data_IF_647202363942
#
_entry.id   IF_647202363942
#
_cell.length_a   1.000
_cell.length_b   1.000
_cell.length_c   1.000
_cell.angle_alpha   90.00
_cell.angle_beta   90.00
_cell.angle_gamma   90.00
#
_symmetry.space_group_name_H-M   'P 1'
#
loop_
_entity.id
_entity.type
_entity.pdbx_description
1 polymer ?
#
# COMPACT_ATOMS: atom_id res chain seq x y z
N UNK A 1 41.15 -24.13 45.55
CA UNK A 1 40.45 -24.42 44.01
C UNK A 1 38.84 -23.02 43.98
N UNK A 2 39.49 -22.00 43.79
CA UNK A 2 38.19 -21.02 44.23
C UNK A 2 38.11 -19.55 43.11
N UNK A 3 38.72 -19.22 42.22
CA UNK A 3 39.09 -18.64 41.11
C UNK A 3 38.61 -18.62 39.76
N UNK A 4 38.36 -19.53 39.37
CA UNK A 4 38.56 -19.82 38.18
C UNK A 4 36.96 -19.55 37.56
N UNK A 5 35.38 -19.83 39.21
CA UNK A 5 34.48 -20.28 37.85
C UNK A 5 33.34 -19.02 38.00
N UNK A 6 33.64 -17.88 38.76
CA UNK A 6 33.26 -16.70 38.59
C UNK A 6 33.51 -16.23 37.55
N UNK A 7 34.90 -15.92 36.97
CA UNK A 7 35.14 -15.32 35.49
C UNK A 7 33.99 -15.72 34.65
N UNK A 8 33.52 -17.91 34.37
CA UNK A 8 33.49 -18.37 33.33
C UNK A 8 31.69 -17.55 33.33
N UNK A 9 31.34 -17.66 34.55
CA UNK A 9 29.55 -17.44 34.52
C UNK A 9 29.46 -16.23 33.97
N UNK A 10 30.63 -15.06 34.19
CA UNK A 10 30.36 -13.53 33.89
C UNK A 10 30.75 -13.69 32.25
N UNK A 11 31.03 -14.36 31.54
CA UNK A 11 31.37 -14.04 30.17
C UNK A 11 30.54 -14.90 29.78
N UNK A 12 29.76 -16.23 29.76
CA UNK A 12 28.22 -16.75 29.41
C UNK A 12 27.13 -15.39 29.72
N UNK A 13 27.34 -14.50 30.77
CA UNK A 13 26.38 -13.67 30.52
C UNK A 13 26.13 -12.43 29.77
N UNK A 14 27.35 -12.12 29.60
CA UNK A 14 27.81 -11.31 28.45
C UNK A 14 27.52 -11.70 27.21
N UNK A 15 27.59 -12.84 27.03
CA UNK A 15 27.62 -13.18 25.66
C UNK A 15 26.00 -14.00 25.44
N UNK A 16 25.03 -13.92 26.42
CA UNK A 16 23.98 -13.79 26.02
C UNK A 16 22.98 -12.79 26.07
N UNK A 17 23.66 -11.71 26.84
CA UNK A 17 23.03 -10.34 26.63
C UNK A 17 23.25 -10.02 24.96
N UNK A 18 24.56 -10.26 24.41
CA UNK A 18 24.78 -10.16 22.95
C UNK A 18 24.14 -10.48 22.33
N UNK A 19 23.71 -11.45 22.21
CA UNK A 19 22.86 -12.71 21.32
C UNK A 19 21.05 -12.40 21.00
N UNK A 20 20.70 -11.54 21.75
CA UNK A 20 19.47 -10.90 22.40
C UNK A 20 19.34 -9.34 21.40
N UNK A 21 20.65 -8.96 21.27
CA UNK A 21 20.15 -7.32 21.08
C UNK A 21 20.94 -7.34 19.17
N UNK A 22 21.13 -8.48 18.24
CA UNK A 22 21.45 -8.40 17.03
C UNK A 22 19.54 -8.69 16.39
N UNK A 23 18.90 -9.64 17.48
CA UNK A 23 17.03 -9.49 16.73
C UNK A 23 16.12 -8.18 16.85
N UNK A 24 16.59 -7.91 17.64
CA UNK A 24 15.61 -6.47 18.18
C UNK A 24 16.47 -5.26 17.11
N UNK A 25 17.56 -5.09 16.84
CA UNK A 25 18.23 -3.85 15.80
C UNK A 25 17.70 -4.14 14.43
N UNK A 26 17.86 -5.29 13.80
CA UNK A 26 16.82 -5.80 12.48
C UNK A 26 15.35 -5.58 12.07
N UNK A 27 14.85 -6.48 13.27
CA UNK A 27 13.36 -6.02 13.28
C UNK A 27 13.24 -4.54 13.57
N UNK A 28 13.53 -3.74 14.17
CA UNK A 28 13.12 -2.49 14.37
C UNK A 28 14.09 -0.90 13.35
N UNK A 29 15.53 -1.30 12.60
CA UNK A 29 15.47 -1.24 11.59
C UNK A 29 14.82 -1.72 10.40
N UNK A 30 13.90 -2.84 9.98
CA UNK A 30 13.24 -3.08 8.79
C UNK A 30 11.70 -1.93 8.97
N UNK A 31 11.47 -2.44 10.35
CA UNK A 31 10.07 -1.52 10.49
C UNK A 31 10.07 0.01 10.20
N UNK A 32 11.35 0.60 10.43
CA UNK A 32 11.91 2.31 10.52
C UNK A 32 11.97 2.29 9.10
N UNK A 33 12.21 1.32 8.14
CA UNK A 33 12.47 1.28 7.11
C UNK A 33 11.36 1.75 6.30
N UNK A 34 10.28 0.55 6.61
CA UNK A 34 8.81 0.10 5.70
C UNK A 34 8.31 1.60 6.55
N UNK A 35 8.06 2.12 7.75
CA UNK A 35 7.66 3.51 8.19
C UNK A 35 8.01 4.61 7.32
N UNK A 36 9.26 4.76 7.25
CA UNK A 36 10.15 6.12 6.46
C UNK A 36 9.83 6.36 4.85
N UNK A 37 9.37 4.61 4.56
CA UNK A 37 8.89 4.36 3.20
C UNK A 37 6.83 4.97 2.65
N UNK A 38 6.37 4.32 4.08
CA UNK A 38 4.90 4.51 4.01
C UNK A 38 4.98 6.60 3.70
N UNK A 39 5.65 6.75 5.23
CA UNK A 39 5.40 8.39 5.23
C UNK A 39 6.01 9.14 3.91
N UNK A 40 6.65 8.42 3.18
CA UNK A 40 6.91 9.25 1.76
C UNK A 40 6.25 9.07 0.82
N UNK A 41 5.75 7.80 0.70
CA UNK A 41 4.48 7.71 -0.60
C UNK A 41 3.53 8.69 0.12
N UNK A 42 3.08 8.85 1.32
CA UNK A 42 2.15 9.40 1.57
C UNK A 42 2.06 11.11 1.58
N UNK A 43 3.35 11.55 1.92
CA UNK A 43 3.76 12.82 1.51
C UNK A 43 3.95 13.14 -0.08
N UNK A 44 4.11 12.26 -0.74
CA UNK A 44 3.96 12.57 -2.31
C UNK A 44 2.70 12.44 -2.57
N UNK A 45 1.81 11.82 -2.30
CA UNK A 45 0.28 11.94 -2.39
C UNK A 45 -0.21 13.13 -1.97
N UNK A 46 0.12 13.50 -0.52
CA UNK A 46 0.13 14.86 -0.34
C UNK A 46 0.01 16.03 -1.12
N UNK A 47 1.30 16.06 -1.43
CA UNK A 47 1.97 16.95 -2.47
C UNK A 47 1.40 17.11 -3.56
N UNK A 48 1.11 16.10 -4.33
CA UNK A 48 0.30 15.67 -5.78
C UNK A 48 -0.82 16.55 -5.44
N UNK A 49 -1.40 15.97 -3.91
CA UNK A 49 -2.91 17.14 -4.10
C UNK A 49 -2.95 18.43 -4.38
N UNK A 50 -1.93 18.73 -3.00
CA UNK A 50 -1.93 20.18 -2.52
C UNK A 50 -1.27 21.09 -4.27
N UNK A 51 -0.51 20.51 -5.16
CA UNK A 51 -0.20 20.83 -6.67
C UNK A 51 -1.38 20.86 -7.57
N UNK A 52 -2.05 19.88 -7.48
CA UNK A 52 -3.25 19.67 -8.05
C UNK A 52 -4.63 21.19 -7.60
N UNK A 53 -4.57 21.18 -6.42
CA UNK A 53 -4.91 22.51 -5.73
C UNK A 53 -4.48 23.78 -6.22
N UNK A 54 -2.95 23.87 -6.44
CA UNK A 54 -2.46 24.70 -6.65
C UNK A 54 -2.71 25.22 -8.55
N UNK A 55 -2.25 24.61 -8.90
CA UNK A 55 -2.61 24.33 -10.67
C UNK A 55 -4.34 24.89 -10.74
N UNK A 56 -5.34 24.11 -10.27
CA UNK A 56 -6.72 24.45 -10.39
C UNK A 56 -7.03 25.44 -9.94
N UNK A 57 -6.28 26.77 -9.05
CA UNK A 57 -6.78 27.76 -8.49
C UNK A 57 -5.81 28.90 -9.18
N UNK A 58 -5.48 28.16 -10.67
CA UNK A 58 -4.84 29.45 -11.72
C UNK A 58 -5.47 30.18 -12.55
N UNK A 59 -5.81 31.78 -12.63
CA UNK A 59 -6.32 32.15 -13.50
C UNK A 59 -6.12 31.96 -14.91
N UNK A 60 -7.12 31.59 -15.45
CA UNK A 60 -6.74 31.68 -17.11
C UNK A 60 -7.56 32.70 -17.85
N UNK A 61 -8.49 33.86 -17.18
CA UNK A 61 -8.75 35.14 -17.28
C UNK A 61 -9.37 35.64 -15.93
N UNK A 62 -9.36 37.18 -16.20
CA UNK A 62 -9.73 37.74 -15.18
C UNK A 62 -11.04 37.57 -14.16
N UNK A 63 -11.76 36.49 -14.82
CA UNK A 63 -12.83 35.95 -14.04
C UNK A 63 -13.14 34.66 -14.23
N UNK A 64 -12.09 33.34 -14.75
CA UNK A 64 -12.35 32.27 -14.99
C UNK A 64 -10.97 31.42 -14.41
N UNK A 65 -10.88 30.45 -13.54
CA UNK A 65 -9.92 29.31 -13.15
C UNK A 65 -9.50 28.30 -13.86
N UNK A 66 -9.09 27.88 -13.69
CA UNK A 66 -8.47 26.56 -13.92
C UNK A 66 -9.13 25.54 -13.54
N UNK A 67 -9.75 25.42 -12.50
CA UNK A 67 -11.14 24.59 -11.75
C UNK A 67 -12.18 24.71 -12.48
N UNK A 68 -12.62 26.28 -13.09
CA UNK A 68 -13.12 26.04 -13.81
C UNK A 68 -13.70 25.13 -15.09
N UNK A 69 -12.27 25.79 -15.73
CA UNK A 69 -12.28 24.87 -17.04
C UNK A 69 -11.85 23.39 -17.05
N UNK A 70 -11.85 22.76 -15.89
CA UNK A 70 -11.68 21.38 -15.76
C UNK A 70 -13.12 20.76 -15.31
N UNK A 71 -13.78 21.80 -14.58
CA UNK A 71 -15.33 21.06 -14.36
C UNK A 71 -16.39 20.87 -15.47
N UNK A 72 -15.90 21.95 -16.61
CA UNK A 72 -16.34 21.84 -17.76
C UNK A 72 -16.87 20.26 -18.67
N UNK A 73 -15.79 19.34 -18.44
CA UNK A 73 -15.74 18.09 -18.62
C UNK A 73 -14.62 17.68 -17.86
N UNK A 74 -15.46 15.67 -17.17
CA UNK A 74 -14.69 15.08 -16.91
C UNK A 74 -13.20 14.04 -17.58
N UNK A 75 -13.38 14.80 -18.87
CA UNK A 75 -11.97 13.75 -19.88
C UNK A 75 -10.79 15.10 -19.62
N UNK A 76 -11.18 16.05 -19.07
CA UNK A 76 -10.50 17.20 -19.21
C UNK A 76 -9.49 17.45 -17.74
N UNK A 77 -10.86 17.09 -16.58
CA UNK A 77 -10.45 16.77 -15.45
C UNK A 77 -9.38 15.38 -15.48
N UNK A 78 -9.61 14.36 -15.63
CA UNK A 78 -8.95 13.05 -16.25
C UNK A 78 -7.43 13.13 -16.73
N UNK A 79 -7.62 14.30 -18.12
CA UNK A 79 -5.99 14.87 -18.14
C UNK A 79 -5.49 15.43 -17.61
N UNK A 80 -5.94 16.29 -16.91
CA UNK A 80 -5.03 17.20 -15.28
C UNK A 80 -4.43 16.34 -14.82
N UNK A 81 -5.35 15.42 -14.19
CA UNK A 81 -4.86 14.61 -13.09
C UNK A 81 -3.63 13.47 -13.71
N UNK A 82 -3.94 12.84 -14.60
CA UNK A 82 -2.70 12.21 -15.51
C UNK A 82 -1.43 13.13 -15.52
N UNK A 83 -1.93 14.40 -16.25
CA UNK A 83 -0.42 15.00 -16.19
C UNK A 83 0.09 15.62 -14.87
N UNK A 84 -0.72 15.68 -14.38
CA UNK A 84 -0.04 15.64 -12.16
C UNK A 84 1.08 14.25 -11.72
N UNK A 85 -0.06 13.01 -12.17
CA UNK A 85 0.73 11.86 -11.58
C UNK A 85 2.32 12.11 -12.46
N UNK A 86 2.33 12.37 -13.45
CA UNK A 86 3.23 12.14 -14.17
C UNK A 86 4.52 12.90 -13.96
N UNK A 87 4.03 13.80 -12.76
CA UNK A 87 5.37 14.99 -12.49
C UNK A 87 6.49 14.66 -11.72
N UNK A 88 7.84 14.77 -11.87
CA UNK A 88 8.47 14.82 -11.37
C UNK A 88 8.99 15.49 -9.91
N UNK A 89 9.63 14.48 -8.61
CA UNK A 89 9.88 15.04 -7.40
C UNK A 89 11.18 15.92 -7.97
N UNK A 90 11.78 16.77 -7.01
CA UNK A 90 12.76 17.91 -7.03
C UNK A 90 13.67 17.50 -6.15
N UNK A 91 14.42 16.90 -6.15
CA UNK A 91 15.33 16.31 -5.12
C UNK A 91 14.85 14.55 -4.21
N UNK A 92 15.26 14.78 -3.30
CA UNK A 92 15.35 13.48 -2.01
C UNK A 92 14.32 13.80 -1.77
N UNK A 93 13.34 12.95 -1.42
CA UNK A 93 12.10 12.95 0.10
C UNK A 93 13.22 13.66 1.68
N UNK A 94 12.46 13.97 2.22
CA UNK A 94 12.55 14.47 3.49
C UNK A 94 12.21 13.56 4.51
N UNK A 95 12.92 12.68 5.57
CA UNK A 95 12.26 12.30 6.91
C UNK A 95 12.97 12.88 7.90
N UNK A 96 11.96 13.23 8.32
CA UNK A 96 12.16 13.68 10.18
C UNK A 96 12.17 12.81 11.35
N UNK A 97 12.97 13.46 12.25
CA UNK A 97 12.84 12.21 13.58
C UNK A 97 11.60 12.09 13.77
N UNK A 98 10.59 12.82 14.27
CA UNK A 98 9.09 12.58 14.04
C UNK A 98 8.03 11.96 13.68
N UNK A 99 8.80 11.40 13.02
CA UNK A 99 8.17 10.54 12.01
C UNK A 99 7.49 10.89 10.83
N UNK A 100 7.51 12.02 10.29
CA UNK A 100 7.21 12.88 8.99
C UNK A 100 7.64 12.71 8.22
N UNK A 101 7.52 12.74 6.98
CA UNK A 101 7.89 12.58 5.89
C UNK A 101 7.93 14.30 5.01
N UNK A 102 8.50 14.98 4.23
CA UNK A 102 8.50 16.16 3.46
C UNK A 102 8.71 15.56 1.75
N UNK A 103 7.85 15.70 0.68
CA UNK A 103 8.05 15.57 -0.68
C UNK A 103 7.84 16.74 -1.29
N UNK A 104 9.03 17.49 -2.27
CA UNK A 104 9.12 18.39 -2.92
C UNK A 104 8.66 18.38 -4.33
N UNK A 105 7.79 18.97 -4.69
CA UNK A 105 7.37 18.81 -6.10
C UNK A 105 7.59 20.27 -7.05
N UNK A 106 7.72 19.78 -8.27
CA UNK A 106 7.80 21.44 -9.10
C UNK A 106 7.32 21.90 -9.94
N UNK A 107 6.94 22.40 -10.64
CA UNK A 107 6.34 22.76 -12.68
C UNK A 107 6.58 23.95 -12.52
N UNK A 108 7.18 24.66 -13.80
CA UNK A 108 7.03 25.68 -14.70
C UNK A 108 5.92 26.25 -15.17
N UNK A 109 5.22 27.46 -14.81
CA UNK A 109 4.31 27.98 -15.15
C UNK A 109 4.38 27.13 -17.16
N UNK A 110 5.10 27.96 -17.69
CA UNK A 110 5.53 27.40 -19.43
C UNK A 110 4.48 26.17 -19.01
N UNK A 111 4.98 24.67 -18.60
CA UNK A 111 4.77 23.92 -18.85
C UNK A 111 3.82 23.34 -18.32
N UNK A 112 2.65 24.21 -17.65
CA UNK A 112 1.14 24.51 -17.06
C UNK A 112 1.14 24.95 -18.27
N UNK A 113 0.87 26.21 -18.69
CA UNK A 113 0.54 27.01 -19.96
C UNK A 113 0.22 25.58 -21.41
N UNK A 114 1.20 25.36 -21.79
CA UNK A 114 1.49 24.75 -22.83
C UNK A 114 0.63 23.32 -22.46
N UNK A 115 0.49 22.71 -21.60
CA UNK A 115 -0.88 21.02 -21.13
C UNK A 115 -1.71 21.83 -20.99
N UNK A 116 -2.10 22.98 -20.60
CA UNK A 116 -3.49 23.14 -20.74
C UNK A 116 -3.94 23.67 -22.04
N UNK A 117 -3.23 24.66 -22.56
CA UNK A 117 -3.53 24.68 -23.95
C UNK A 117 -3.52 23.18 -25.02
N UNK A 118 -3.55 22.11 -24.38
CA UNK A 118 -3.09 21.06 -25.42
C UNK A 118 -4.85 20.33 -25.02
N UNK A 119 -4.74 20.52 -23.87
CA UNK A 119 -5.77 19.52 -23.33
C UNK A 119 -7.22 20.35 -23.33
N UNK A 120 -6.98 21.70 -23.99
CA UNK A 120 -8.22 22.69 -24.58
C UNK A 120 -8.70 22.32 -25.75
N UNK A 121 -7.27 22.18 -26.87
CA UNK A 121 -7.86 21.82 -28.01
C UNK A 121 -8.13 20.34 -28.04
N UNK A 122 -7.91 19.53 -27.52
CA UNK A 122 -8.18 17.93 -27.49
C UNK A 122 -9.57 17.99 -26.63
N UNK A 123 -9.91 18.30 -25.86
CA UNK A 123 -11.55 17.68 -25.25
C UNK A 123 -12.34 19.25 -25.19
N UNK A 124 -11.90 20.54 -25.12
CA UNK A 124 -13.44 21.84 -24.81
C UNK A 124 -13.43 22.32 -26.25
N UNK A 125 -14.79 21.81 -25.70
CA UNK A 125 -15.82 22.42 -27.31
C UNK A 125 -16.58 23.51 -26.57
N UNK A 126 -16.56 24.93 -26.05
CA UNK A 126 -17.33 25.59 -25.21
C UNK A 126 -16.80 26.85 -25.79
N UNK A 127 -17.58 27.82 -25.68
CA UNK A 127 -16.94 29.17 -26.20
C UNK A 127 -16.34 30.11 -24.79
N UNK A 128 -16.50 29.43 -23.57
CA UNK A 128 -16.41 30.65 -22.82
C UNK A 128 -14.62 30.62 -22.42
N UNK A 129 -13.64 30.31 -22.89
CA UNK A 129 -12.22 30.38 -22.50
C UNK A 129 -12.06 30.45 -24.09
N UNK A 130 -11.04 30.76 -24.83
CA UNK A 130 -10.45 30.97 -25.97
C UNK A 130 -8.99 30.38 -25.58
N UNK A 131 -8.39 29.65 -26.57
CA UNK A 131 -7.22 29.31 -26.65
C UNK A 131 -5.88 30.50 -26.39
N UNK A 132 -6.11 31.91 -26.81
CA UNK A 132 -5.53 33.10 -26.73
C UNK A 132 -5.39 33.27 -25.34
N UNK A 133 -6.54 32.76 -24.63
CA UNK A 133 -6.27 33.17 -22.66
C UNK A 133 -5.29 32.61 -22.02
N UNK A 134 -5.09 31.28 -22.64
CA UNK A 134 -3.70 30.29 -21.87
C UNK A 134 -2.85 31.04 -22.10
N UNK A 135 -2.01 31.65 -23.08
CA UNK A 135 -1.19 32.94 -23.34
C UNK A 135 -1.01 33.98 -22.68
N UNK A 136 -2.11 34.64 -22.00
CA UNK A 136 -2.54 35.79 -21.21
C UNK A 136 -1.79 35.12 -19.69
N UNK A 137 -2.16 33.89 -19.13
CA UNK A 137 -1.90 33.37 -17.91
C UNK A 137 -0.53 33.93 -17.42
N UNK A 138 0.48 34.07 -18.52
CA UNK A 138 1.88 34.36 -18.16
C UNK A 138 1.85 35.91 -17.48
N UNK A 139 0.96 36.67 -17.89
CA UNK A 139 0.47 38.40 -17.37
C UNK A 139 -0.46 37.99 -16.07
N UNK A 140 -1.49 37.26 -16.37
CA UNK A 140 -1.92 36.84 -15.10
C UNK A 140 -1.39 36.42 -13.97
N UNK A 141 -0.63 35.27 -13.94
CA UNK A 141 0.28 34.83 -13.09
C UNK A 141 1.71 34.69 -12.89
N UNK A 142 1.91 36.03 -11.87
CA UNK A 142 3.39 36.49 -11.54
C UNK A 142 4.19 35.48 -11.23
N UNK A 143 4.34 34.19 -11.33
CA UNK A 143 5.48 33.42 -10.83
C UNK A 143 5.69 32.41 -11.95
N UNK A 144 7.10 32.14 -11.99
CA UNK A 144 7.58 31.29 -13.19
C UNK A 144 7.61 29.80 -12.99
N UNK A 145 7.40 29.45 -11.67
CA UNK A 145 7.56 28.12 -11.06
C UNK A 145 6.47 27.83 -10.05
N UNK A 146 6.19 27.17 -10.32
CA UNK A 146 5.06 26.28 -8.73
C UNK A 146 5.85 25.15 -7.98
N UNK A 147 6.21 25.84 -6.60
CA UNK A 147 6.93 24.31 -5.65
C UNK A 147 5.83 24.45 -4.68
N UNK A 148 5.48 23.05 -4.33
CA UNK A 148 4.45 22.79 -3.33
C UNK A 148 5.35 21.68 -2.65
N UNK A 149 5.00 21.34 -1.36
CA UNK A 149 5.47 20.49 -0.32
C UNK A 149 4.17 19.72 0.19
N UNK A 150 4.59 18.62 -0.08
CA UNK A 150 3.84 17.39 0.47
C UNK A 150 4.40 16.88 1.91
N UNK A 151 3.75 16.74 2.97
CA UNK A 151 3.96 16.35 4.27
C UNK A 151 3.20 14.97 4.22
N UNK A 152 3.44 14.05 4.45
CA UNK A 152 3.37 12.44 4.96
C UNK A 152 3.59 12.12 6.24
N UNK A 153 2.63 11.68 7.41
CA UNK A 153 2.92 10.68 8.67
C UNK A 153 2.46 9.58 8.47
N UNK A 154 3.49 8.64 8.98
CA UNK A 154 3.29 7.59 9.80
C UNK A 154 1.71 7.02 10.44
N UNK A 155 0.96 6.22 10.74
CA UNK A 155 -0.08 5.95 11.34
C UNK A 155 0.47 5.70 12.13
N UNK A 156 0.22 6.49 13.96
CA UNK A 156 0.77 5.85 15.24
C UNK A 156 0.50 4.46 15.67
N UNK A 157 1.32 3.26 15.28
CA UNK A 157 1.50 2.52 16.53
C UNK A 157 1.38 2.70 17.56
N UNK A 158 0.57 2.66 18.76
CA UNK A 158 1.31 3.07 20.30
C UNK A 158 2.22 2.10 20.70
N UNK A 159 3.36 2.52 20.88
CA UNK A 159 4.80 1.71 21.67
C UNK A 159 5.72 1.35 21.13
N UNK A 160 6.94 2.16 21.55
CA UNK A 160 8.14 1.51 21.23
C UNK A 160 9.14 3.04 21.47
N UNK A 161 10.06 2.63 22.74
CA UNK A 161 10.60 3.96 23.60
C UNK A 161 11.89 4.23 22.77
N UNK A 162 12.75 5.08 23.12
CA UNK A 162 13.52 5.87 21.73
C UNK A 162 14.54 5.57 21.70
N UNK A 163 14.69 5.48 20.28
CA UNK A 163 15.77 5.13 19.28
C UNK A 163 17.09 6.32 19.33
N UNK A 164 18.41 5.74 19.62
CA UNK A 164 19.26 7.06 19.22
C UNK A 164 19.91 7.32 17.82
N UNK A 165 19.35 8.49 17.35
CA UNK A 165 19.15 8.95 15.61
C UNK A 165 20.85 8.78 15.76
N UNK A 166 21.49 7.97 14.73
CA UNK A 166 22.63 8.00 14.20
C UNK A 166 22.09 9.25 12.78
N UNK A 167 23.09 10.54 13.33
CA UNK A 167 23.08 12.04 12.51
C UNK A 167 23.20 11.53 10.66
N UNK A 168 22.34 12.15 10.30
CA UNK A 168 22.57 12.28 8.60
C UNK A 168 23.42 13.02 8.02
N UNK A 169 24.87 12.15 8.13
CA UNK A 169 25.58 13.11 7.31
C UNK A 169 25.95 12.78 5.96
N UNK A 170 26.11 13.93 5.16
CA UNK A 170 25.77 14.64 3.82
C UNK A 170 27.12 13.90 3.08
N UNK A 171 26.49 13.73 1.72
CA UNK A 171 27.42 13.76 0.32
C UNK A 171 28.27 12.22 0.56
N UNK A 172 28.45 11.55 -0.29
CA UNK A 172 29.40 11.80 -1.51
C UNK A 172 28.81 10.45 -2.45
N UNK A 173 28.33 10.45 -3.68
CA UNK A 173 27.93 9.61 -4.73
C UNK A 173 29.04 8.60 -5.28
N UNK A 174 29.23 7.25 -5.12
CA UNK A 174 29.24 5.91 -5.89
C UNK A 174 30.44 5.08 -5.42
N UNK A 175 30.15 3.88 -5.40
CA UNK A 175 30.20 3.33 -6.83
C UNK A 175 29.09 2.18 -6.03
N UNK A 176 28.28 1.62 -7.37
CA UNK A 176 27.54 0.40 -7.89
C UNK A 176 28.05 -0.81 -7.28
N UNK A 177 27.48 -1.67 -6.42
CA UNK A 177 27.33 -3.07 -6.27
C UNK A 177 27.71 -4.03 -5.44
N UNK A 178 27.38 -3.44 -4.24
CA UNK A 178 27.39 -4.19 -3.16
C UNK A 178 26.77 -3.72 -2.10
N UNK A 179 25.87 -4.56 -0.86
CA UNK A 179 25.14 -4.05 -0.08
C UNK A 179 26.67 -3.90 1.27
N UNK A 180 26.22 -2.97 1.66
CA UNK A 180 27.31 -2.15 2.81
C UNK A 180 27.38 -3.29 4.60
N UNK A 181 27.93 -2.40 5.10
CA UNK A 181 28.40 -3.07 6.60
C UNK A 181 27.01 -3.63 7.29
N UNK A 182 26.28 -2.28 7.12
CA UNK A 182 24.68 -2.23 7.75
C UNK A 182 24.07 -3.39 7.51
N UNK A 183 24.04 -3.48 5.87
CA UNK A 183 22.79 -4.51 5.13
C UNK A 183 23.54 -5.75 5.61
N UNK A 184 24.93 -6.20 5.79
CA UNK A 184 25.13 -7.21 6.06
C UNK A 184 24.77 -7.65 7.98
N UNK A 185 24.89 -6.63 8.57
CA UNK A 185 24.97 -6.96 10.02
C UNK A 185 23.00 -7.20 9.70
N UNK A 186 22.44 -6.78 9.78
CA UNK A 186 20.41 -6.83 9.80
C UNK A 186 19.98 -7.90 8.49
N UNK A 187 20.43 -8.10 7.43
CA UNK A 187 19.80 -8.70 5.95
C UNK A 187 20.35 -9.15 5.67
N UNK A 188 19.66 -10.53 5.66
CA UNK A 188 20.33 -12.15 5.46
C UNK A 188 20.78 -11.71 3.06
N UNK A 189 21.20 -12.93 2.44
CA UNK A 189 21.37 -12.27 0.87
C UNK A 189 20.06 -12.14 0.37
N UNK A 190 19.63 -13.39 0.75
CA UNK A 190 17.83 -13.38 -0.04
C UNK A 190 17.49 -12.12 -0.06
N UNK A 191 17.15 -11.36 1.24
CA UNK A 191 16.49 -10.34 2.10
C UNK A 191 16.80 -9.28 0.88
N UNK A 192 17.93 -9.02 0.77
CA UNK A 192 18.89 -8.03 0.09
C UNK A 192 18.03 -8.56 -1.72
N UNK A 193 17.86 -9.63 -1.64
CA UNK A 193 17.53 -9.75 -3.46
C UNK A 193 16.15 -9.33 -3.26
N UNK A 194 15.20 -9.51 -2.14
CA UNK A 194 13.67 -9.26 -2.38
C UNK A 194 13.80 -7.86 -2.23
N UNK A 195 14.51 -7.24 -1.28
CA UNK A 195 14.64 -5.96 -1.26
C UNK A 195 14.72 -5.01 -3.07
N UNK A 196 15.76 -5.65 -3.16
CA UNK A 196 15.65 -5.08 -5.36
C UNK A 196 14.74 -5.27 -6.11
N UNK A 197 14.15 -6.44 -5.54
CA UNK A 197 13.06 -6.52 -6.42
C UNK A 197 11.32 -5.47 -6.57
N UNK A 198 11.56 -5.49 -4.75
CA UNK A 198 10.43 -4.63 -4.60
C UNK A 198 10.66 -2.83 -5.00
N UNK A 199 11.95 -2.85 -4.88
CA UNK A 199 12.63 -1.37 -5.38
C UNK A 199 12.07 -1.19 -7.07
N UNK A 200 12.78 -2.71 -7.89
CA UNK A 200 12.29 -2.44 -8.73
C UNK A 200 11.03 -2.72 -9.52
N UNK A 201 10.53 -3.12 -8.96
CA UNK A 201 8.59 -3.03 -8.82
C UNK A 201 7.95 -1.39 -8.72
N UNK A 202 8.74 -1.54 -7.84
CA UNK A 202 8.01 0.41 -7.60
C UNK A 202 8.51 1.26 -8.67
N UNK A 203 9.91 1.14 -9.05
CA UNK A 203 10.56 1.85 -10.07
C UNK A 203 9.60 1.51 -11.49
N UNK A 204 9.42 0.66 -11.67
CA UNK A 204 8.84 0.16 -13.37
C UNK A 204 7.58 0.93 -13.06
N UNK A 205 6.60 0.91 -11.57
CA UNK A 205 5.29 1.40 -11.48
C UNK A 205 5.89 3.54 -11.74
N UNK A 206 6.31 3.62 -11.56
CA UNK A 206 6.65 5.22 -11.40
C UNK A 206 7.05 5.69 -12.93
N UNK A 207 7.70 4.41 -13.67
CA UNK A 207 8.17 4.85 -14.97
C UNK A 207 7.60 4.26 -15.90
N UNK A 208 5.97 3.59 -15.47
CA UNK A 208 4.85 3.46 -16.20
C UNK A 208 4.30 4.67 -16.09
N UNK A 209 4.23 5.59 -14.59
CA UNK A 209 3.14 6.05 -14.62
C UNK A 209 3.91 7.80 -15.58
N UNK A 210 5.24 7.50 -15.59
CA UNK A 210 5.58 8.53 -16.37
C UNK A 210 5.61 8.54 -17.88
N UNK A 211 5.35 7.21 -18.04
CA UNK A 211 5.26 7.08 -19.75
C UNK A 211 3.93 7.17 -20.16
N UNK A 212 3.03 6.45 -19.25
CA UNK A 212 1.79 7.20 -19.44
C UNK A 212 1.16 8.51 -19.77
N UNK A 213 2.09 9.00 -19.17
CA UNK A 213 1.82 11.26 -19.12
C UNK A 213 2.58 11.32 -20.85
N UNK A 214 3.62 10.79 -20.88
CA UNK A 214 3.74 10.74 -22.48
C UNK A 214 2.66 11.34 -23.67
N UNK A 215 2.81 12.46 -24.16
CA UNK A 215 2.23 12.83 -25.36
C UNK A 215 2.85 12.61 -26.90
N UNK A 216 1.47 11.54 -27.42
CA UNK A 216 1.76 11.02 -28.56
C UNK A 216 1.27 12.19 -29.68
N UNK A 217 0.52 12.78 -29.27
CA UNK A 217 -0.14 13.63 -30.37
C UNK A 217 -0.58 15.32 -29.81
N UNK A 218 -0.84 15.96 -29.99
CA UNK A 218 -1.70 17.23 -29.97
C UNK A 218 -2.84 17.06 -29.17
N UNK A 219 -3.51 15.72 -29.16
CA UNK A 219 -4.93 15.63 -28.42
C UNK A 219 -4.56 14.26 -28.17
N UNK A 220 -3.44 13.59 -28.19
CA UNK A 220 -3.51 11.74 -27.46
C UNK A 220 -2.09 11.52 -26.80
N UNK A 221 -2.56 11.03 -25.11
CA UNK A 221 -1.26 10.59 -24.45
C UNK A 221 -1.24 8.70 -24.87
N UNK A 222 0.36 8.82 -24.42
CA UNK A 222 0.08 7.35 -24.36
C UNK A 222 -0.45 6.59 -23.29
N UNK A 223 -1.21 6.71 -22.52
CA UNK A 223 -2.46 6.58 -21.26
C UNK A 223 -3.32 6.29 -22.39
N UNK A 224 -3.93 7.30 -22.93
CA UNK A 224 -5.32 7.15 -24.12
C UNK A 224 -5.33 5.79 -25.00
N UNK A 225 -3.84 5.98 -25.47
CA UNK A 225 -4.02 5.05 -26.61
C UNK A 225 -3.71 3.60 -25.86
N UNK A 226 -2.63 3.12 -24.94
CA UNK A 226 -3.14 1.63 -24.19
C UNK A 226 -4.34 1.96 -23.82
N UNK A 227 -4.98 2.75 -23.48
CA UNK A 227 -6.80 2.32 -23.01
C UNK A 227 -7.67 2.23 -24.13
N UNK A 228 -7.57 2.26 -25.32
CA UNK A 228 -8.17 1.95 -26.79
C UNK A 228 -8.15 0.75 -26.80
N UNK A 229 -7.26 -0.16 -26.37
CA UNK A 229 -6.92 -1.66 -26.65
C UNK A 229 -6.65 -2.67 -25.76
N UNK A 230 -7.20 -3.53 -24.98
CA UNK A 230 -6.61 -4.54 -24.36
C UNK A 230 -5.07 -5.18 -24.20
N UNK A 231 -4.53 -5.85 -25.64
CA UNK A 231 -4.18 -6.07 -26.15
C UNK A 231 -2.86 -5.47 -25.92
N UNK A 232 -2.93 -3.64 -26.44
CA UNK A 232 -1.89 -3.14 -25.79
C UNK A 232 -1.17 -2.68 -24.73
N UNK A 233 -2.60 -2.74 -23.79
CA UNK A 233 -2.57 -2.39 -22.34
C UNK A 233 -1.42 -3.90 -21.94
N UNK A 234 -2.08 -5.04 -22.38
CA UNK A 234 -0.86 -6.32 -21.81
C UNK A 234 0.66 -6.53 -22.71
N UNK A 235 0.64 -5.56 -23.97
CA UNK A 235 1.95 -5.29 -24.76
C UNK A 235 2.94 -4.31 -24.15
N UNK A 236 2.09 -3.25 -23.50
CA UNK A 236 2.47 -2.09 -22.50
C UNK A 236 3.26 -2.98 -21.08
N UNK A 237 2.41 -3.85 -20.43
CA UNK A 237 2.82 -4.14 -19.22
C UNK A 237 4.20 -5.26 -19.65
N UNK A 238 4.17 -5.79 -20.77
CA UNK A 238 5.31 -6.71 -21.14
C UNK A 238 6.90 -5.82 -20.68
N UNK A 239 6.49 -4.98 -22.35
CA UNK A 239 7.32 -3.77 -22.35
C UNK A 239 7.92 -3.27 -21.45
N UNK A 240 6.99 -2.92 -20.40
CA UNK A 240 8.09 -2.37 -19.24
C UNK A 240 8.61 -3.08 -18.13
N UNK A 241 8.17 -4.51 -18.09
CA UNK A 241 9.18 -5.41 -17.61
C UNK A 241 10.30 -5.44 -18.26
N UNK A 242 10.35 -5.45 -19.69
CA UNK A 242 11.99 -5.45 -20.23
C UNK A 242 12.95 -3.67 -20.46
N UNK A 243 12.35 -2.92 -18.73
CA UNK A 243 13.11 -1.30 -19.05
C UNK A 243 14.58 -1.81 -18.53
N UNK A 244 14.80 -1.24 -18.67
CA UNK A 244 16.70 -0.83 -18.43
C UNK A 244 16.90 -0.74 -16.92
N UNK A 245 17.80 -1.52 -16.39
CA UNK A 245 18.18 -1.36 -14.89
C UNK A 245 19.98 -0.72 -15.14
N UNK A 246 19.71 0.65 -14.36
CA UNK A 246 20.88 1.01 -14.74
C UNK A 246 21.46 0.65 -13.96
N UNK A 247 21.12 1.02 -12.50
CA UNK A 247 22.03 -0.11 -11.57
C UNK A 247 21.30 0.22 -10.35
N UNK A 248 21.55 -0.53 -8.63
CA UNK A 248 21.10 -0.53 -7.84
C UNK A 248 21.86 0.37 -6.52
N UNK A 249 21.28 0.87 -5.68
CA UNK A 249 22.12 1.95 -4.45
C UNK A 249 21.54 1.73 -2.98
N UNK A 250 22.19 0.72 -2.17
CA UNK A 250 21.84 0.54 -0.72
C UNK A 250 22.02 1.82 -0.26
N UNK A 251 21.45 2.04 0.79
CA UNK A 251 21.55 3.16 1.67
C UNK A 251 22.30 3.09 2.46
N UNK A 252 23.23 3.29 3.27
CA UNK A 252 24.43 3.00 4.27
C UNK A 252 24.06 2.69 5.67
N UNK A 253 22.79 3.47 6.20
CA UNK A 253 22.85 3.17 7.63
C UNK A 253 20.99 2.89 7.49
N UNK A 254 20.65 2.14 6.70
CA UNK A 254 19.03 2.20 6.62
C UNK A 254 18.66 0.91 5.64
N UNK A 255 17.94 0.08 5.68
CA UNK A 255 17.64 -0.77 5.03
C UNK A 255 15.97 -0.64 3.57
N UNK A 256 16.86 0.75 3.21
CA UNK A 256 16.14 1.22 1.54
C UNK A 256 17.25 0.76 0.83
N UNK A 257 17.02 0.26 -0.27
CA UNK A 257 17.61 0.10 -1.78
C UNK A 257 16.84 0.88 -2.57
N UNK A 258 17.28 1.45 -3.53
CA UNK A 258 16.97 2.23 -4.65
C UNK A 258 17.46 1.16 -5.98
N UNK A 259 16.76 1.66 -7.21
CA UNK A 259 16.72 0.95 -7.71
C UNK A 259 16.70 1.92 -8.93
N UNK A 260 17.37 2.21 -10.16
CA UNK A 260 17.23 3.46 -11.32
C UNK A 260 17.18 2.28 -12.20
N UNK A 261 15.65 3.11 -13.12
CA UNK A 261 15.25 1.87 -14.14
C UNK A 261 15.29 3.22 -15.25
N UNK A 262 15.71 3.02 -16.31
CA UNK A 262 15.47 4.07 -17.55
C UNK A 262 14.80 3.38 -18.76
N UNK A 263 14.56 4.01 -19.67
CA UNK A 263 13.52 3.79 -21.00
C UNK A 263 14.20 5.02 -21.90
N UNK A 264 14.33 4.68 -23.16
CA UNK A 264 14.40 5.98 -23.93
C UNK A 264 13.12 5.63 -24.70
N UNK A 265 12.75 7.17 -24.79
CA UNK A 265 11.45 7.41 -25.47
C UNK A 265 11.66 6.96 -26.95
N UNK A 266 12.29 7.03 -28.03
CA UNK A 266 12.75 6.00 -28.60
C UNK A 266 12.00 5.05 -28.66
N UNK A 267 12.47 3.70 -27.97
CA UNK A 267 12.05 2.66 -27.66
C UNK A 267 10.48 2.92 -27.11
N UNK A 268 9.87 3.22 -26.98
CA UNK A 268 8.57 3.40 -25.98
C UNK A 268 7.95 3.69 -27.35
N UNK A 269 7.95 5.26 -28.29
CA UNK A 269 7.14 5.51 -29.27
C UNK A 269 7.76 4.40 -30.27
N UNK A 270 8.41 3.59 -30.71
CA UNK A 270 8.72 2.66 -31.85
C UNK A 270 8.25 1.39 -31.36
N UNK A 271 7.51 0.70 -30.13
CA UNK A 271 7.19 -0.17 -29.48
C UNK A 271 5.85 0.15 -29.97
N UNK A 272 5.38 0.78 -28.96
CA UNK A 272 3.80 1.73 -29.39
C UNK A 272 3.40 1.91 -30.72
N UNK A 273 4.34 2.43 -31.86
CA UNK A 273 3.77 2.22 -33.34
C UNK A 273 3.78 0.25 -33.58
N UNK A 274 4.75 -0.40 -33.53
CA UNK A 274 4.37 -1.85 -33.60
C UNK A 274 3.29 -2.10 -33.13
N UNK A 275 2.62 -2.32 -31.81
CA UNK A 275 1.62 -2.50 -31.25
C UNK A 275 0.22 -1.53 -32.26
N UNK A 276 0.63 -0.38 -32.71
CA UNK A 276 -0.62 0.11 -33.08
C UNK A 276 -1.04 -0.49 -34.61
N UNK A 277 0.37 -1.01 -35.58
CA UNK A 277 -0.17 -1.36 -36.61
C UNK A 277 -0.21 -3.08 -37.17
N UNK A 278 -0.16 -3.51 -35.73
CA UNK A 278 -0.37 -5.36 -35.61
C UNK A 278 -1.83 -5.24 -34.49
N UNK A 279 -2.47 -4.36 -34.10
CA UNK A 279 -3.73 -4.27 -33.39
C UNK A 279 -5.21 -3.45 -33.50
N UNK A 280 -4.30 -1.98 -33.66
CA UNK A 280 -4.92 -0.57 -33.91
C UNK A 280 -5.71 -1.00 -35.44
N UNK A 281 -6.93 -1.33 -35.57
CA UNK A 281 -7.85 -1.13 -36.87
C UNK A 281 -8.81 0.33 -36.92
N UNK A 282 -7.92 1.35 -35.78
CA UNK A 282 -8.51 2.76 -35.84
C UNK A 282 -7.85 3.67 -36.89
N UNK A 283 -7.74 4.98 -36.57
CA UNK A 283 -7.62 6.07 -37.91
C UNK A 283 -5.82 5.97 -38.14
N UNK A 284 -5.76 5.76 -39.09
CA UNK A 284 -3.97 6.00 -39.83
C UNK A 284 -3.62 6.90 -39.32
N UNK A 285 -3.76 8.08 -39.09
CA UNK A 285 -3.30 9.70 -39.13
C UNK A 285 -2.44 9.74 -37.79
N UNK A 286 -3.06 8.67 -36.67
CA UNK A 286 -2.69 8.98 -35.21
C UNK A 286 -1.16 8.09 -35.51
N UNK A 287 -1.11 6.91 -36.41
CA UNK A 287 0.16 6.22 -36.73
C UNK A 287 1.12 6.97 -37.40
N UNK A 288 0.77 7.84 -38.05
CA UNK A 288 1.45 8.56 -39.19
C UNK A 288 2.02 9.75 -38.39
N UNK A 289 1.27 10.35 -37.20
CA UNK A 289 1.25 11.37 -36.28
C UNK A 289 2.92 10.57 -35.55
N UNK A 290 2.69 9.29 -34.95
CA UNK A 290 3.45 8.58 -34.00
C UNK A 290 5.22 8.87 -35.23
N UNK A 291 4.89 8.23 -36.13
CA UNK A 291 5.97 8.16 -37.26
C UNK A 291 7.10 9.36 -37.21
N UNK A 292 6.83 10.49 -37.08
CA UNK A 292 6.90 12.34 -37.09
C UNK A 292 7.32 12.66 -35.51
N UNK A 293 6.86 12.03 -35.06
CA UNK A 293 7.25 12.09 -33.81
C UNK A 293 8.57 11.11 -33.51
N UNK A 294 8.73 10.10 -33.68
CA UNK A 294 9.97 9.16 -33.83
C UNK A 294 10.91 9.93 -34.28
N UNK A 295 10.86 10.45 -35.10
CA UNK A 295 11.70 11.04 -36.34
C UNK A 295 12.80 12.27 -35.55
N UNK A 296 11.71 12.77 -34.99
CA UNK A 296 11.99 14.90 -34.05
C UNK A 296 12.42 14.19 -33.16
N UNK A 297 12.22 12.75 -32.19
CA UNK A 297 12.51 12.79 -30.93
C UNK A 297 13.78 12.31 -30.96
N UNK A 298 14.82 13.36 -29.88
CA UNK A 298 16.02 12.66 -29.57
C UNK A 298 16.14 11.19 -28.57
N UNK A 299 17.35 11.11 -28.57
CA UNK A 299 17.23 9.62 -27.20
C UNK A 299 17.23 10.33 -26.23
N UNK A 300 16.37 10.80 -25.91
CA UNK A 300 15.99 11.03 -24.33
C UNK A 300 15.68 9.88 -23.50
N UNK A 301 16.22 9.69 -22.49
CA UNK A 301 16.35 9.06 -21.65
C UNK A 301 15.00 9.81 -20.34
N UNK A 302 13.84 8.62 -20.68
CA UNK A 302 12.97 8.45 -18.99
C UNK A 302 13.93 7.64 -17.69
N UNK A 303 14.26 8.45 -16.55
CA UNK A 303 14.63 7.81 -15.44
C UNK A 303 13.76 7.79 -14.68
N UNK A 304 13.47 6.92 -13.56
CA UNK A 304 12.95 6.84 -12.50
C UNK A 304 13.46 6.07 -11.56
N UNK A 305 13.50 6.48 -10.20
CA UNK A 305 14.04 5.56 -9.10
C UNK A 305 13.12 5.08 -7.98
N UNK A 306 12.98 3.70 -8.21
CA UNK A 306 12.09 2.61 -7.42
C UNK A 306 12.39 2.34 -5.82
N UNK A 307 11.77 2.30 -4.97
CA UNK A 307 12.57 2.10 -3.29
C UNK A 307 11.83 1.00 -2.68
N UNK A 308 12.83 -0.13 -1.94
CA UNK A 308 12.24 -0.81 -1.55
C UNK A 308 12.80 -1.09 -0.29
N UNK A 309 12.32 -2.45 0.69
CA UNK A 309 12.54 -2.54 1.62
C UNK A 309 12.59 -3.97 1.76
N UNK A 310 13.26 -4.62 2.30
CA UNK A 310 13.69 -6.58 2.29
C UNK A 310 12.27 -6.95 3.37
N UNK A 311 11.79 -7.91 3.12
CA UNK A 311 10.66 -8.74 4.06
C UNK A 311 11.10 -9.02 5.08
N UNK A 312 10.18 -8.91 6.07
CA UNK A 312 10.80 -9.04 7.54
C UNK A 312 11.52 -10.69 8.28
N UNK A 313 11.05 -11.60 7.24
CA UNK A 313 11.57 -12.63 7.28
C UNK A 313 12.53 -12.69 6.79
N UNK A 314 13.48 -12.10 6.52
CA UNK A 314 14.91 -12.59 5.60
C UNK A 314 16.11 -11.48 6.31
N UNK A 315 15.37 -10.30 7.18
CA UNK A 315 16.22 -9.82 8.24
C UNK A 315 16.95 -10.66 9.23
N UNK A 316 17.58 -10.49 9.94
CA UNK A 316 18.68 -11.21 10.98
C UNK A 316 18.42 -10.90 12.33
N UNK A 317 17.56 -12.51 12.31
CA UNK A 317 17.38 -12.11 13.85
C UNK A 317 15.84 -11.90 14.21
N UNK A 318 15.27 -12.24 13.09
CA UNK A 318 14.17 -12.88 13.44
C UNK A 318 14.23 -14.48 13.93
N UNK A 319 13.51 -14.34 15.19
CA UNK A 319 14.19 -16.18 15.07
C UNK A 319 12.59 -17.22 14.51
N UNK A 320 12.83 -18.38 14.18
CA UNK A 320 12.49 -19.05 13.45
C UNK A 320 10.83 -19.60 13.93
N UNK A 321 10.48 -19.22 15.12
CA UNK A 321 9.53 -19.01 15.61
C UNK A 321 8.85 -17.48 14.92
N UNK A 322 9.24 -16.47 15.47
CA UNK A 322 8.83 -15.11 14.86
C UNK A 322 8.85 -15.14 13.46
N UNK A 323 9.56 -15.25 12.32
CA UNK A 323 9.09 -15.95 11.08
C UNK A 323 8.05 -16.53 10.84
N UNK A 324 8.10 -17.76 11.45
CA UNK A 324 6.91 -18.18 11.32
C UNK A 324 5.23 -17.65 11.80
N UNK A 325 5.35 -17.02 12.96
CA UNK A 325 4.42 -16.52 13.38
C UNK A 325 4.18 -15.50 12.52
N UNK A 326 5.09 -14.36 12.32
CA UNK A 326 4.56 -13.21 10.67
C UNK A 326 4.45 -13.64 9.38
N UNK A 327 4.64 -14.90 8.96
CA UNK A 327 4.49 -15.50 7.97
C UNK A 327 3.12 -15.98 7.96
N UNK A 328 2.33 -16.19 9.19
CA UNK A 328 1.07 -16.57 9.71
C UNK A 328 0.14 -15.40 9.55
N UNK A 329 1.15 -14.41 10.14
CA UNK A 329 0.38 -12.78 10.50
C UNK A 329 0.01 -12.51 9.37
N UNK A 330 0.95 -12.53 8.02
CA UNK A 330 0.12 -12.33 6.36
C UNK A 330 -0.64 -13.18 5.60
N UNK A 331 -0.84 -14.44 6.59
CA UNK A 331 -1.83 -15.12 6.10
C UNK A 331 -3.26 -15.19 7.44
N UNK A 332 -2.82 -14.32 8.34
CA UNK A 332 -4.37 -14.19 9.28
C UNK A 332 -5.50 -13.62 8.57
N UNK A 333 -6.32 -14.15 8.64
CA UNK A 333 -7.87 -13.39 8.32
C UNK A 333 -8.00 -12.55 9.75
N UNK A 334 -8.63 -11.35 8.83
CA UNK A 334 -9.05 -9.55 9.18
C UNK A 334 -9.76 -10.03 10.60
N UNK A 335 -10.00 -10.75 10.98
CA UNK A 335 -11.17 -11.18 12.33
C UNK A 335 -10.15 -11.71 13.44
N UNK A 336 -9.28 -12.21 13.19
CA UNK A 336 -8.25 -12.94 14.58
C UNK A 336 -8.73 -12.13 15.61
N UNK A 337 -8.56 -11.01 15.19
CA UNK A 337 -8.51 -10.26 17.10
C UNK A 337 -9.53 -9.74 16.90
N UNK A 338 -10.84 -9.89 16.99
CA UNK A 338 -12.06 -9.89 16.76
C UNK A 338 -12.75 -10.72 17.91
N UNK A 339 -13.85 -10.24 18.61
CA UNK A 339 -14.71 -10.71 19.52
C UNK A 339 -16.01 -11.32 18.68
N UNK A 340 -16.75 -12.20 18.57
CA UNK A 340 -18.21 -12.43 17.73
C UNK A 340 -19.07 -12.73 18.59
N UNK A 341 -20.52 -11.77 18.79
CA UNK A 341 -21.57 -12.08 19.38
C UNK A 341 -22.88 -12.20 19.02
N UNK A 342 -23.38 -13.13 19.10
CA UNK A 342 -24.88 -13.38 18.97
C UNK A 342 -25.96 -12.93 19.87
N UNK A 343 -26.94 -12.58 19.49
CA UNK A 343 -28.47 -12.47 19.87
C UNK A 343 -29.41 -13.56 20.10
N UNK A 344 -29.47 -14.25 21.28
CA UNK A 344 -30.77 -15.35 20.98
C UNK A 344 -31.88 -14.59 21.48
N UNK A 345 -33.29 -15.42 21.36
CA UNK A 345 -34.56 -14.75 21.43
C UNK A 345 -35.36 -16.10 22.26
N UNK A 346 -36.25 -16.11 23.48
CA UNK A 346 -36.95 -17.24 23.73
C UNK A 346 -39.03 -16.65 24.43
N UNK A 347 -39.69 -16.93 23.64
CA UNK A 347 -41.41 -16.81 24.15
C UNK A 347 -40.85 -17.32 25.74
N UNK A 348 -41.49 -16.38 27.23
CA UNK A 348 -41.44 -17.17 27.84
C UNK A 348 -43.20 -17.41 28.39
N UNK A 349 -43.17 -18.57 28.64
CA UNK A 349 -44.48 -19.29 29.01
C UNK A 349 -44.99 -18.26 30.38
N UNK A 350 -46.41 -17.63 29.82
CA UNK A 350 -46.98 -16.57 30.40
C UNK A 350 -48.62 -17.25 31.18
N UNK A 351 -48.36 -18.51 30.79
CA UNK A 351 -49.81 -19.27 32.13
C UNK A 351 -49.22 -20.24 33.05
N UNK A 352 -47.75 -20.32 33.03
CA UNK A 352 -47.27 -20.85 33.98
C UNK A 352 -47.08 -20.14 35.53
N UNK A 353 -47.76 -21.38 36.44
CA UNK A 353 -48.30 -21.03 37.89
C UNK A 353 -46.70 -20.41 38.32
N UNK A 354 -45.75 -20.46 38.11
CA UNK A 354 -44.42 -19.80 38.81
C UNK A 354 -43.47 -19.27 37.82
N UNK A 355 -44.24 -17.68 37.51
CA UNK A 355 -43.71 -16.90 36.90
C UNK A 355 -41.84 -16.92 36.62
N UNK A 356 -41.55 -16.63 38.06
CA UNK A 356 -40.28 -16.58 38.29
C UNK A 356 -39.45 -18.09 37.61
N UNK A 357 -40.10 -18.87 37.49
CA UNK A 357 -39.81 -20.17 36.42
C UNK A 357 -39.50 -20.44 34.97
N UNK A 358 -40.82 -19.61 34.90
CA UNK A 358 -41.05 -19.22 33.60
C UNK A 358 -39.85 -18.48 32.81
N UNK A 359 -39.38 -17.56 33.60
CA UNK A 359 -38.36 -16.25 33.28
C UNK A 359 -36.67 -16.78 32.86
N UNK A 360 -36.58 -17.64 33.88
CA UNK A 360 -35.29 -18.35 33.85
C UNK A 360 -35.27 -19.09 33.00
N UNK A 361 -36.44 -20.16 32.40
CA UNK A 361 -36.42 -21.07 31.56
C UNK A 361 -36.28 -20.37 29.89
N UNK A 362 -37.47 -19.09 30.21
CA UNK A 362 -37.15 -18.40 29.02
C UNK A 362 -35.85 -17.90 28.97
N UNK A 363 -34.71 -17.38 29.84
CA UNK A 363 -33.47 -16.85 29.83
C UNK A 363 -32.50 -18.35 29.21
N UNK A 364 -32.65 -19.20 29.59
CA UNK A 364 -31.87 -20.53 29.68
C UNK A 364 -31.99 -21.39 27.83
N UNK A 365 -33.59 -21.18 27.47
CA UNK A 365 -33.63 -20.52 26.40
C UNK A 365 -32.92 -19.83 25.04
N UNK A 366 -33.23 -18.71 25.21
CA UNK A 366 -32.52 -17.77 24.93
C UNK A 366 -30.65 -17.61 24.65
N UNK A 367 -30.55 -17.71 26.05
CA UNK A 367 -29.25 -18.39 25.74
C UNK A 367 -28.56 -19.62 25.02
N UNK A 368 -29.22 -20.77 24.53
CA UNK A 368 -29.02 -21.65 24.00
C UNK A 368 -29.68 -21.28 22.28
N UNK A 369 -30.83 -20.68 22.14
CA UNK A 369 -30.46 -19.92 20.59
C UNK A 369 -29.68 -19.16 20.28
N UNK A 370 -28.99 -18.19 21.34
CA UNK A 370 -28.00 -17.18 21.20
C UNK A 370 -26.37 -17.88 20.82
N UNK A 371 -26.44 -19.10 21.77
CA UNK A 371 -25.12 -19.89 21.30
C UNK A 371 -25.35 -21.09 20.19
N UNK A 372 -26.19 -21.20 19.21
CA UNK A 372 -26.95 -21.98 18.38
C UNK A 372 -26.00 -20.75 17.03
N UNK A 373 -27.07 -19.82 17.36
CA UNK A 373 -27.01 -18.77 16.28
C UNK A 373 -24.84 -18.20 16.28
N UNK A 374 -24.61 -17.96 17.64
CA UNK A 374 -22.93 -17.90 17.21
C UNK A 374 -22.28 -19.42 16.33
N UNK A 375 -22.30 -20.01 16.99
CA UNK A 375 -22.08 -21.26 16.40
C UNK A 375 -22.00 -21.81 14.77
N UNK A 376 -23.11 -20.96 14.29
CA UNK A 376 -23.75 -20.72 12.69
C UNK A 376 -22.71 -19.82 12.53
N UNK A 377 -22.65 -18.45 13.08
CA UNK A 377 -21.67 -17.13 12.37
C UNK A 377 -20.23 -18.00 12.09
N UNK A 378 -19.83 -18.82 13.58
CA UNK A 378 -18.54 -19.19 13.56
C UNK A 378 -18.08 -20.14 12.12
N UNK A 379 -19.11 -21.19 11.93
CA UNK A 379 -18.96 -21.98 10.45
C UNK A 379 -19.03 -21.53 9.44
N UNK A 380 -19.24 -20.65 9.12
CA UNK A 380 -19.24 -19.54 8.19
C UNK A 380 -17.85 -18.66 8.21
N UNK A 381 -17.30 -18.51 9.16
CA UNK A 381 -16.00 -17.61 8.76
C UNK A 381 -15.29 -18.53 7.74
N UNK A 382 -14.60 -17.62 7.11
CA UNK A 382 -13.37 -18.35 6.11
C UNK A 382 -12.19 -18.10 6.62
N UNK A 383 -11.52 -19.10 6.90
CA UNK A 383 -10.31 -18.74 6.82
C UNK A 383 -8.99 -18.63 6.09
N UNK A 384 -9.08 -19.31 4.85
CA UNK A 384 -8.64 -18.67 3.32
C UNK A 384 -9.10 -18.70 2.63
N UNK A 385 -8.93 -18.35 1.16
CA UNK A 385 -9.49 -18.18 0.19
C UNK A 385 -10.63 -19.11 -0.25
N UNK A 386 -10.22 -20.16 -0.14
CA UNK A 386 -11.50 -21.47 -0.23
C UNK A 386 -11.78 -22.47 0.65
N UNK A 387 -11.52 -22.28 2.09
CA UNK A 387 -11.53 -22.73 3.05
C UNK A 387 -12.30 -22.18 4.39
N UNK A 388 -13.70 -22.58 4.57
CA UNK A 388 -14.17 -22.01 5.89
C UNK A 388 -14.08 -22.78 6.70
N UNK A 389 -14.31 -22.35 8.52
CA UNK A 389 -14.35 -23.16 9.71
C UNK A 389 -14.88 -24.71 9.19
N UNK A 390 -16.14 -24.32 8.72
CA UNK A 390 -17.08 -25.50 8.96
C UNK A 390 -16.26 -26.73 7.93
N UNK A 391 -15.50 -26.19 6.75
CA UNK A 391 -14.58 -27.27 5.98
C UNK A 391 -13.67 -27.66 6.23
N UNK A 392 -13.04 -27.12 7.37
CA UNK A 392 -11.81 -27.13 8.28
C UNK A 392 -11.91 -27.94 9.33
N UNK A 393 -13.04 -28.03 10.12
CA UNK A 393 -13.52 -29.06 11.31
C UNK A 393 -14.15 -30.32 10.58
N UNK A 394 -14.63 -30.12 9.41
CA UNK A 394 -15.18 -31.72 8.91
C UNK A 394 -13.63 -32.48 8.69
N UNK A 395 -12.48 -31.73 8.42
CA UNK A 395 -11.37 -32.71 7.86
C UNK A 395 -10.78 -33.70 8.85
N UNK A 396 -11.00 -33.57 10.13
CA UNK A 396 -10.83 -34.19 11.41
C UNK A 396 -11.70 -34.11 12.97
N UNK A 397 -11.81 -35.52 13.27
CA UNK A 397 -12.52 -35.44 14.62
C UNK A 397 -12.08 -35.00 15.58
N UNK A 398 -10.43 -35.13 15.45
CA UNK A 398 -9.66 -34.34 16.44
C UNK A 398 -9.93 -32.58 16.68
N UNK A 399 -10.36 -31.85 15.53
CA UNK A 399 -10.28 -30.91 15.11
C UNK A 399 -11.83 -30.57 15.86
N UNK A 400 -12.87 -31.20 15.66
CA UNK A 400 -13.99 -30.92 15.68
C UNK A 400 -14.68 -31.03 17.12
N UNK A 401 -13.58 -32.46 17.71
CA UNK A 401 -13.84 -32.02 18.80
C UNK A 401 -13.66 -31.17 20.01
N UNK A 402 -11.81 -30.26 19.97
CA UNK A 402 -11.47 -28.97 20.17
C UNK A 402 -12.23 -28.15 19.75
N UNK A 403 -13.07 -27.68 18.60
CA UNK A 403 -14.03 -26.89 18.25
C UNK A 403 -14.95 -26.88 18.93
N UNK A 404 -15.96 -27.82 19.19
CA UNK A 404 -16.85 -28.08 20.40
C UNK A 404 -16.27 -27.33 21.32
N UNK A 405 -15.37 -27.88 22.16
CA UNK A 405 -15.12 -27.10 23.33
C UNK A 405 -14.69 -25.92 23.30
N UNK A 406 -14.18 -25.35 22.14
CA UNK A 406 -14.10 -23.84 22.27
C UNK A 406 -15.64 -23.05 22.50
N UNK A 407 -16.49 -23.94 21.37
CA UNK A 407 -17.66 -23.07 21.21
C UNK A 407 -18.25 -23.04 22.31
N UNK A 408 -18.34 -24.51 23.40
CA UNK A 408 -18.60 -23.76 24.73
C UNK A 408 -17.81 -22.88 26.18
N UNK A 409 -16.96 -22.34 25.30
CA UNK A 409 -16.08 -21.10 26.02
C UNK A 409 -16.91 -19.91 25.60
N UNK A 410 -17.97 -20.29 25.10
CA UNK A 410 -19.03 -19.08 24.82
C UNK A 410 -19.86 -18.17 26.21
N UNK A 411 -19.74 -17.09 26.37
CA UNK A 411 -20.07 -16.43 28.23
C UNK A 411 -21.23 -15.70 27.70
N UNK A 412 -22.06 -15.33 28.46
CA UNK A 412 -23.16 -13.92 27.96
C UNK A 412 -22.56 -13.27 28.55
N UNK A 413 -22.60 -11.98 27.97
CA UNK A 413 -22.45 -10.44 27.95
C UNK A 413 -23.05 -10.03 29.33
N UNK A 414 -22.21 -9.52 30.34
CA UNK A 414 -22.97 -9.00 31.66
C UNK A 414 -23.61 -8.08 31.19
N UNK A 415 -25.23 -8.24 31.87
CA UNK A 415 -26.40 -7.32 31.64
C UNK A 415 -27.08 -7.36 29.99
N UNK A 416 -26.53 -8.43 29.65
CA UNK A 416 -27.58 -8.24 27.93
C UNK A 416 -28.87 -8.99 28.19
N UNK A 417 -28.73 -9.38 29.62
CA UNK A 417 -30.33 -9.90 29.70
C UNK A 417 -31.57 -9.05 29.72
N UNK A 418 -32.11 -9.41 28.63
CA UNK A 418 -33.70 -8.39 29.08
C UNK A 418 -35.08 -8.94 28.34
N UNK A 419 -35.80 -8.88 29.37
CA UNK A 419 -37.01 -8.98 28.99
C UNK A 419 -38.04 -7.90 28.27
N UNK A 420 -39.09 -8.25 27.53
CA UNK A 420 -39.52 -7.59 26.72
C UNK A 420 -41.29 -7.94 27.13
N UNK A 421 -42.18 -6.58 27.40
CA UNK A 421 -43.51 -6.79 27.40
C UNK A 421 -43.91 -7.33 26.63
N UNK A 422 -43.73 -7.68 25.64
CA UNK A 422 -44.47 -8.93 25.07
C UNK A 422 -44.31 -10.55 25.13
N UNK A 423 -43.42 -10.78 26.32
CA UNK A 423 -43.28 -11.72 26.50
C UNK A 423 -42.23 -12.64 25.85
N UNK A 424 -41.28 -11.52 25.85
CA UNK A 424 -39.57 -12.53 24.89
C UNK A 424 -38.83 -12.06 26.11
N UNK A 425 -37.37 -13.00 25.95
CA UNK A 425 -36.65 -13.12 26.90
C UNK A 425 -35.46 -12.67 25.92
N UNK A 426 -34.42 -11.67 25.32
CA UNK A 426 -33.46 -11.84 24.84
C UNK A 426 -31.75 -12.14 25.72
N UNK A 427 -31.41 -12.71 25.17
CA UNK A 427 -30.06 -12.83 25.81
C UNK A 427 -28.27 -13.05 24.74
N UNK A 428 -27.72 -12.11 24.85
CA UNK A 428 -26.16 -12.16 24.36
C UNK A 428 -25.14 -12.68 24.31
N UNK A 429 -24.84 -14.11 23.58
CA UNK A 429 -23.37 -14.15 24.05
C UNK A 429 -22.17 -13.94 22.95
N UNK A 430 -20.65 -14.45 23.89
CA UNK A 430 -19.74 -13.48 22.88
C UNK A 430 -18.59 -14.81 23.27
N UNK A 431 -17.50 -14.52 22.52
CA UNK A 431 -16.69 -15.28 22.65
C UNK A 431 -15.24 -15.01 21.50
N UNK A 432 -14.43 -14.96 22.00
CA UNK A 432 -13.05 -14.09 20.80
C UNK A 432 -12.26 -15.07 19.91
N UNK A 433 -12.47 -14.56 18.48
CA UNK A 433 -12.09 -15.38 17.61
C UNK A 433 -10.85 -15.98 17.57
N UNK A 434 -9.36 -15.40 18.25
CA UNK A 434 -8.38 -15.42 18.07
C UNK A 434 -7.74 -17.22 18.51
N UNK A 435 -8.84 -18.11 19.07
CA UNK A 435 -8.25 -19.48 19.37
C UNK A 435 -8.51 -20.30 18.66
N UNK A 436 -9.51 -20.36 17.11
CA UNK A 436 -9.52 -20.73 16.19
C UNK A 436 -8.67 -20.53 15.14
N UNK A 437 -8.01 -19.86 15.48
CA UNK A 437 -6.55 -19.22 14.18
C UNK A 437 -5.30 -20.30 14.89
N UNK A 438 -5.39 -20.18 16.03
CA UNK A 438 -4.58 -21.41 16.98
C UNK A 438 -4.74 -22.35 16.21
N UNK A 439 -6.08 -22.92 16.64
CA UNK A 439 -6.45 -24.23 16.03
C UNK A 439 -6.04 -24.94 14.41
N UNK A 440 -6.43 -23.75 13.66
CA UNK A 440 -5.98 -23.91 12.65
C UNK A 440 -3.73 -24.46 12.48
N UNK A 441 -3.62 -23.55 12.91
CA UNK A 441 -1.91 -23.69 12.98
C UNK A 441 -1.09 -25.09 13.39
N UNK A 442 -1.74 -25.33 14.77
CA UNK A 442 -1.33 -26.50 14.89
C UNK A 442 -1.60 -27.85 14.06
N UNK A 443 -2.82 -27.89 13.43
CA UNK A 443 -3.07 -28.72 12.64
C UNK A 443 -2.08 -28.97 11.24
N UNK A 444 -2.13 -27.27 10.44
CA UNK A 444 -0.87 -27.45 9.41
C UNK A 444 0.01 -27.61 10.00
N UNK A 445 0.89 -27.97 10.81
CA UNK A 445 2.18 -27.89 11.46
C UNK A 445 2.16 -29.84 11.74
N UNK A 446 0.84 -30.16 12.20
CA UNK A 446 0.92 -32.16 12.02
C UNK A 446 0.82 -32.40 10.58
N UNK A 447 1.08 -32.14 9.39
CA UNK A 447 0.83 -32.43 8.11
C UNK A 447 1.93 -32.34 7.55
N UNK A 448 3.16 -31.82 7.93
CA UNK A 448 4.72 -31.66 7.35
C UNK A 448 5.31 -32.09 8.45
#
# INVERSE_FOLDING_TARGET
MGKGKKTLVMVMAVAMLASLAGPVLAQSAQRNAQRKLLAIRAARVDAMRKMAERIKGLRITSNTTVQDFVTENDTIETALNTFIRGMKEEGKAKFFKDGTAEVTMSVTLRTIITKLTHIYSAHYKGDKIKASDFKKMTQTNKFDKITVVGSGVVPEELDEDPLQAIPSSGRTPRPYGQAGKYWSAHCKPQGRLMAVRAARVDGMRRLAERIKGVHITSDTTVQDFVAESDNIDVNMRTFLRGAKEIGIRYHRDELIVEVEMEVTLKTVVASLKSWADVHYKGDRVKIKAMQDYVEKVRHDKITEIGMGVPPARYCKGYTSEQITVLATATKAPPWISDTMRAKGQAAIDTDSTNAAQAKLMAKRAAELDARRKLAEQIDGLLIDSDTSVRDFVAQSDEINTRMQTYQLGAHVVKGSEKFYPDGTAEVTVEIPLKPIWNLYLVSIKKVR
#
